data_IF_166954331247
#
_entry.id   IF_166954331247
#
_cell.length_a   1.000
_cell.length_b   1.000
_cell.length_c   1.000
_cell.angle_alpha   90.00
_cell.angle_beta   90.00
_cell.angle_gamma   90.00
#
_symmetry.space_group_name_H-M   'P 1'
#
loop_
_entity.id
_entity.type
_entity.pdbx_description
1 polymer ?
#
# COMPACT_ATOMS: atom_id res chain seq x y z
N UNK A 1 9.59 26.28 9.94
CA UNK A 1 9.05 25.15 10.67
C UNK A 1 9.51 24.28 10.07
N UNK A 2 10.36 23.10 11.03
CA UNK A 2 10.74 21.71 9.94
C UNK A 2 9.66 20.52 10.91
N UNK A 3 9.68 19.73 10.11
CA UNK A 3 8.90 18.49 10.84
C UNK A 3 9.25 17.45 10.75
N UNK A 4 9.21 16.69 12.44
CA UNK A 4 9.70 15.07 12.01
C UNK A 4 8.76 14.13 12.38
N UNK A 5 8.46 13.42 11.24
CA UNK A 5 7.33 12.40 10.75
C UNK A 5 7.43 10.74 11.84
N UNK A 6 7.23 10.39 12.50
CA UNK A 6 7.50 9.28 13.23
C UNK A 6 7.08 8.21 12.48
N UNK A 7 6.36 7.80 11.36
CA UNK A 7 6.28 6.89 10.75
C UNK A 7 6.38 6.89 9.71
N UNK A 8 7.00 5.50 8.53
CA UNK A 8 7.13 6.10 7.41
C UNK A 8 6.15 7.17 6.58
N UNK A 9 6.58 7.22 5.19
CA UNK A 9 5.49 8.48 4.33
C UNK A 9 4.67 7.75 4.25
N UNK A 10 4.66 6.10 3.72
CA UNK A 10 3.83 5.48 3.06
C UNK A 10 2.94 5.03 3.96
N UNK A 11 2.69 5.40 5.47
CA UNK A 11 1.80 4.76 6.55
C UNK A 11 0.60 6.23 6.07
N UNK A 12 -1.05 5.76 6.22
CA UNK A 12 -1.81 6.35 6.06
C UNK A 12 -1.95 7.75 7.16
N UNK A 13 -1.61 6.95 8.33
CA UNK A 13 -1.78 7.58 9.97
C UNK A 13 -0.18 7.77 9.93
N UNK A 14 0.29 9.15 10.63
CA UNK A 14 1.47 9.69 11.18
C UNK A 14 1.38 10.51 12.19
N UNK A 15 1.89 10.63 13.15
CA UNK A 15 2.15 11.43 14.05
C UNK A 15 3.47 12.09 13.78
N UNK A 16 3.36 14.00 13.83
CA UNK A 16 4.60 14.53 14.03
C UNK A 16 5.00 15.42 14.83
N UNK A 17 6.13 16.15 14.96
CA UNK A 17 6.90 16.70 16.25
C UNK A 17 7.14 17.77 15.46
N UNK A 18 6.89 18.97 15.50
CA UNK A 18 7.43 20.53 14.60
C UNK A 18 8.56 21.42 16.09
N UNK A 19 9.43 21.98 14.74
CA UNK A 19 9.87 22.91 15.64
C UNK A 19 10.76 24.00 14.35
N UNK A 20 10.77 25.27 15.21
CA UNK A 20 11.41 26.19 14.10
C UNK A 20 11.30 27.71 14.87
N UNK A 21 11.52 28.22 14.03
CA UNK A 21 11.01 29.95 13.64
C UNK A 21 9.72 30.15 13.27
N UNK A 22 8.63 30.91 13.93
CA UNK A 22 7.62 31.56 12.74
C UNK A 22 7.98 33.10 13.04
N UNK A 23 7.29 33.62 11.76
CA UNK A 23 6.87 34.57 11.66
C UNK A 23 5.74 35.08 11.86
N UNK A 24 4.94 36.22 13.23
CA UNK A 24 3.90 36.15 13.55
C UNK A 24 3.78 37.46 13.08
N UNK A 25 2.77 38.39 12.41
CA UNK A 25 1.83 39.51 12.37
C UNK A 25 0.48 39.39 13.15
N UNK A 26 0.49 40.43 13.86
CA UNK A 26 -0.64 40.77 15.24
C UNK A 26 -1.10 41.72 14.70
N UNK A 27 -2.35 42.04 13.82
CA UNK A 27 -3.55 42.99 13.75
C UNK A 27 -4.44 42.96 14.29
N UNK A 28 -4.90 44.24 15.71
CA UNK A 28 -6.07 44.00 16.16
C UNK A 28 -6.85 45.37 15.80
N UNK A 29 -8.04 45.08 15.75
CA UNK A 29 -8.98 46.09 15.52
C UNK A 29 -9.72 46.74 16.17
N UNK A 30 -9.64 46.23 17.64
CA UNK A 30 -9.55 47.19 18.22
C UNK A 30 -8.82 48.40 19.40
N UNK A 31 -9.66 49.88 18.45
CA UNK A 31 -9.08 50.75 19.52
C UNK A 31 -8.77 51.39 20.56
N UNK A 32 -9.32 50.89 21.74
CA UNK A 32 -9.47 50.74 23.11
C UNK A 32 -8.32 49.59 23.75
N UNK A 33 -7.67 48.92 22.58
CA UNK A 33 -6.44 48.20 22.98
C UNK A 33 -4.91 48.61 22.69
N UNK A 34 -3.95 49.72 23.29
CA UNK A 34 -3.30 49.96 22.48
C UNK A 34 -1.94 48.87 22.17
N UNK A 35 -1.67 48.22 21.10
CA UNK A 35 -0.64 46.98 20.57
C UNK A 35 -0.33 47.95 19.42
N UNK A 36 1.02 48.11 19.90
CA UNK A 36 2.35 48.46 18.67
C UNK A 36 2.24 47.30 17.67
N UNK A 37 2.28 47.72 16.32
CA UNK A 37 2.52 46.22 15.69
C UNK A 37 4.01 45.80 15.55
N UNK A 38 3.86 44.52 16.34
CA UNK A 38 5.36 44.44 16.74
C UNK A 38 5.46 42.65 15.43
N UNK A 39 5.93 43.03 14.18
CA UNK A 39 7.05 41.86 13.77
C UNK A 39 8.11 41.14 14.30
N UNK A 40 7.60 39.86 15.39
CA UNK A 40 8.63 39.23 16.19
C UNK A 40 8.54 37.69 15.41
N UNK A 41 9.91 37.31 15.43
CA UNK A 41 10.70 36.01 14.51
C UNK A 41 10.26 35.23 16.30
N UNK A 42 9.39 34.08 16.37
CA UNK A 42 9.28 33.47 17.43
C UNK A 42 9.69 32.20 17.15
N UNK A 43 10.30 31.77 18.63
CA UNK A 43 10.75 29.94 18.75
C UNK A 43 9.18 29.48 18.86
N UNK A 44 9.27 28.14 18.31
CA UNK A 44 7.83 27.76 18.00
C UNK A 44 8.28 26.01 18.17
N UNK A 45 6.91 25.18 19.32
CA UNK A 45 7.43 23.64 18.77
C UNK A 45 6.02 23.00 18.58
N UNK A 46 5.76 22.32 17.99
CA UNK A 46 4.48 21.67 18.52
C UNK A 46 4.36 20.10 17.77
N UNK A 47 2.99 19.36 18.27
CA UNK A 47 3.12 18.01 17.97
C UNK A 47 1.76 18.37 17.03
N UNK A 48 1.62 17.02 16.00
CA UNK A 48 0.21 16.93 15.55
C UNK A 48 0.28 15.61 14.83
N UNK A 49 -0.86 15.26 14.67
CA UNK A 49 -1.40 14.20 13.72
C UNK A 49 -2.07 14.31 12.24
N UNK A 50 -1.53 13.70 11.19
CA UNK A 50 -2.03 13.74 10.05
C UNK A 50 -2.49 12.48 9.44
N UNK A 51 -3.51 12.41 8.87
CA UNK A 51 -4.04 11.45 8.25
C UNK A 51 -4.09 11.34 7.00
N UNK A 52 -3.45 10.93 6.09
CA UNK A 52 -3.60 10.58 4.47
C UNK A 52 -4.54 9.46 3.95
N UNK A 53 -5.32 9.78 3.41
CA UNK A 53 -6.36 9.16 2.77
C UNK A 53 -5.51 8.33 1.25
N UNK A 54 -5.11 6.71 1.54
CA UNK A 54 -4.64 6.11 0.68
C UNK A 54 -5.26 6.70 -0.85
N UNK A 55 -6.30 6.03 -0.94
CA UNK A 55 -7.04 6.38 -2.50
C UNK A 55 -7.43 7.71 -2.86
N UNK A 56 -7.49 8.92 -2.29
CA UNK A 56 -7.18 10.30 -2.38
C UNK A 56 -6.95 11.30 -2.45
N UNK A 57 -6.32 12.20 -2.96
CA UNK A 57 -5.70 13.28 -2.80
C UNK A 57 -5.80 14.39 -1.30
N UNK A 58 -6.42 13.77 -0.68
CA UNK A 58 -6.90 14.30 0.66
C UNK A 58 -5.89 14.14 2.19
N UNK A 59 -5.97 15.08 2.25
CA UNK A 59 -5.28 14.64 4.18
C UNK A 59 -6.04 15.27 4.88
N UNK A 60 -6.22 14.93 6.38
CA UNK A 60 -6.47 15.72 7.53
C UNK A 60 -5.44 15.98 8.02
N UNK A 61 -5.00 17.32 9.09
CA UNK A 61 -4.44 17.31 9.94
C UNK A 61 -4.98 17.82 11.36
N UNK A 62 -4.31 17.27 12.29
CA UNK A 62 -4.59 18.13 13.43
C UNK A 62 -3.52 18.76 14.22
N UNK A 63 -3.00 19.94 14.25
CA UNK A 63 -1.81 20.13 14.86
C UNK A 63 -2.04 21.40 16.24
N UNK A 64 -1.08 21.06 17.42
CA UNK A 64 -0.89 21.74 18.49
C UNK A 64 -0.01 22.36 18.64
N UNK A 65 0.52 23.90 18.26
CA UNK A 65 1.57 24.62 18.20
C UNK A 65 1.50 25.50 19.58
N UNK A 66 3.13 25.68 20.45
CA UNK A 66 3.35 26.35 21.56
C UNK A 66 4.28 27.60 20.73
N UNK A 67 4.31 28.79 20.99
CA UNK A 67 4.97 30.10 20.52
C UNK A 67 5.60 30.47 21.92
N UNK A 68 6.77 30.98 21.64
CA UNK A 68 7.58 31.42 22.89
C UNK A 68 7.42 32.61 23.93
N UNK A 69 5.88 33.54 22.75
CA UNK A 69 5.80 34.93 23.64
C UNK A 69 4.32 34.68 23.70
N UNK A 70 3.81 33.71 24.86
CA UNK A 70 2.38 32.83 24.82
C UNK A 70 1.44 32.61 23.89
N UNK A 71 2.04 32.51 22.68
CA UNK A 71 0.95 32.12 21.70
C UNK A 71 0.44 30.88 21.92
N UNK A 72 -0.48 30.05 21.40
CA UNK A 72 -1.30 28.51 21.54
C UNK A 72 -1.89 28.24 20.14
N UNK A 73 -1.90 27.62 19.47
CA UNK A 73 -2.32 27.44 18.43
C UNK A 73 -2.71 25.72 17.95
N UNK A 74 -4.19 25.72 18.24
CA UNK A 74 -4.59 24.19 17.82
C UNK A 74 -5.88 24.34 16.60
N UNK A 75 -5.07 23.63 15.87
CA UNK A 75 -5.82 23.82 14.23
C UNK A 75 -6.07 22.53 13.53
N UNK A 76 -7.76 22.03 13.32
CA UNK A 76 -7.72 21.47 12.19
C UNK A 76 -7.42 21.72 10.59
N UNK A 77 -6.60 21.08 9.81
CA UNK A 77 -6.47 21.28 8.36
C UNK A 77 -7.14 20.07 7.84
N UNK A 78 -7.88 20.62 6.45
CA UNK A 78 -8.04 20.06 5.91
C UNK A 78 -7.22 20.17 4.27
N UNK A 79 -6.68 19.61 3.24
CA UNK A 79 -6.06 19.47 2.58
C UNK A 79 -5.89 18.78 1.66
N UNK A 80 -5.73 19.09 0.11
CA UNK A 80 -5.81 18.30 -1.10
C UNK A 80 -4.12 18.21 -1.18
N UNK A 81 -3.47 17.05 -2.07
CA UNK A 81 -2.52 17.75 -2.66
C UNK A 81 -2.73 17.45 -4.07
N UNK A 82 -1.77 18.46 -4.85
CA UNK A 82 -1.77 18.36 -6.40
C UNK A 82 -0.99 17.56 -7.13
N UNK A 83 -0.92 16.93 -7.80
CA UNK A 83 -0.29 15.98 -8.84
C UNK A 83 -0.20 15.02 -8.13
N UNK A 84 -1.20 14.35 -7.36
CA UNK A 84 -0.95 12.86 -6.87
C UNK A 84 -1.45 11.85 -7.75
N UNK A 85 -0.45 10.96 -8.17
CA UNK A 85 -0.15 9.67 -8.45
C UNK A 85 -0.67 8.61 -7.20
N UNK A 86 -1.96 7.84 -7.71
CA UNK A 86 -2.35 6.69 -6.70
C UNK A 86 -1.01 5.85 -6.63
N UNK A 87 -0.46 5.80 -5.66
CA UNK A 87 1.09 4.69 -5.25
C UNK A 87 0.50 3.50 -5.12
N UNK A 88 -0.02 2.84 -6.29
CA UNK A 88 -0.13 1.71 -6.74
C UNK A 88 1.29 0.70 -6.16
N UNK A 89 0.78 -0.13 -4.84
CA UNK A 89 1.87 -1.07 -4.36
C UNK A 89 2.55 -1.94 -5.54
N UNK A 90 3.67 -1.46 -5.76
CA UNK A 90 4.74 -2.20 -6.69
C UNK A 90 4.18 -3.51 -6.22
N UNK A 91 3.33 -4.38 -6.93
CA UNK A 91 3.06 -6.18 -6.41
C UNK A 91 4.52 -6.38 -7.06
N UNK A 92 5.65 -6.84 -6.06
CA UNK A 92 6.69 -7.13 -6.34
C UNK A 92 6.08 -8.53 -7.19
N UNK A 93 6.21 -8.70 -8.27
CA UNK A 93 5.74 -9.94 -9.57
C UNK A 93 6.29 -10.88 -8.14
N UNK A 94 5.87 -11.95 -7.05
CA UNK A 94 6.58 -12.97 -6.89
C UNK A 94 6.96 -13.61 -7.95
N UNK A 95 8.47 -13.54 -7.95
CA UNK A 95 9.55 -13.82 -9.40
C UNK A 95 8.63 -15.69 -9.18
N UNK A 96 8.04 -15.78 -9.68
CA UNK A 96 7.48 -17.28 -9.89
C UNK A 96 9.32 -17.86 -10.05
N UNK A 97 9.48 -18.71 -8.95
CA UNK A 97 11.07 -18.88 -8.96
C UNK A 97 10.75 -20.43 -10.25
N UNK A 98 11.97 -20.74 -10.88
CA UNK A 98 12.17 -21.72 -11.53
C UNK A 98 11.08 -22.93 -10.95
N UNK A 99 10.77 -23.09 -9.47
CA UNK A 99 9.94 -24.04 -9.03
C UNK A 99 8.72 -24.21 -9.27
N UNK A 100 8.19 -22.84 -10.28
CA UNK A 100 6.89 -22.64 -10.64
C UNK A 100 6.28 -23.07 -11.74
N UNK A 101 6.82 -23.85 -12.16
CA UNK A 101 6.93 -25.02 -13.47
C UNK A 101 7.01 -26.53 -13.34
N UNK A 102 7.55 -26.67 -11.70
CA UNK A 102 6.99 -27.72 -11.21
C UNK A 102 5.66 -27.30 -10.58
N UNK A 103 4.88 -27.31 -11.75
CA UNK A 103 3.73 -27.61 -11.20
C UNK A 103 4.05 -29.67 -11.50
N UNK A 104 3.46 -30.29 -10.68
CA UNK A 104 3.84 -31.56 -10.84
C UNK A 104 2.84 -32.35 -11.98
N UNK A 105 3.34 -32.45 -13.02
CA UNK A 105 2.33 -33.16 -13.78
C UNK A 105 2.11 -34.48 -13.37
N UNK A 106 0.51 -34.19 -12.76
CA UNK A 106 0.20 -34.75 -12.53
C UNK A 106 -0.59 -36.19 -13.61
N UNK A 107 0.01 -37.52 -13.07
CA UNK A 107 -0.23 -38.80 -13.86
C UNK A 107 -1.30 -39.60 -12.72
N UNK A 108 -2.10 -39.40 -12.90
CA UNK A 108 -3.37 -40.07 -12.18
C UNK A 108 -3.42 -41.58 -12.02
N UNK A 109 -3.87 -41.78 -13.49
CA UNK A 109 -3.53 -43.29 -13.47
C UNK A 109 -2.00 -44.54 -13.84
N UNK A 110 -1.02 -43.31 -13.60
CA UNK A 110 0.71 -43.31 -13.84
C UNK A 110 0.75 -44.31 -14.99
N UNK A 111 -0.03 -43.96 -15.76
CA UNK A 111 0.68 -44.48 -17.33
C UNK A 111 1.53 -43.79 -18.08
N UNK A 112 2.18 -42.97 -17.99
CA UNK A 112 3.20 -42.03 -18.72
C UNK A 112 2.48 -40.84 -18.98
N UNK A 113 1.27 -40.39 -19.09
CA UNK A 113 1.10 -39.33 -20.07
C UNK A 113 0.47 -38.74 -18.50
N UNK A 114 0.44 -37.19 -18.88
CA UNK A 114 0.10 -36.58 -18.02
C UNK A 114 -1.63 -36.17 -17.80
N UNK A 115 -2.38 -36.03 -17.13
CA UNK A 115 -3.79 -35.72 -17.40
C UNK A 115 -3.89 -34.81 -17.71
N UNK A 116 -3.38 -33.63 -18.14
CA UNK A 116 -4.01 -32.74 -19.12
C UNK A 116 -3.92 -33.10 -20.48
N UNK A 117 -3.10 -34.15 -21.15
CA UNK A 117 -3.10 -34.39 -22.22
C UNK A 117 -3.56 -35.99 -22.43
N UNK A 118 -4.29 -36.44 -21.27
CA UNK A 118 -4.69 -38.18 -21.37
C UNK A 118 -5.76 -37.82 -21.41
N UNK A 119 -6.36 -38.49 -22.70
CA UNK A 119 -8.12 -38.54 -23.31
C UNK A 119 -8.43 -39.72 -22.77
N UNK A 120 -7.77 -40.77 -21.65
CA UNK A 120 -8.22 -41.56 -21.23
C UNK A 120 -7.82 -42.00 -19.91
N UNK A 121 -8.21 -41.35 -18.93
CA UNK A 121 -7.89 -41.22 -17.27
C UNK A 121 -8.25 -42.12 -16.72
N UNK A 122 -7.93 -43.32 -17.11
CA UNK A 122 -8.61 -45.19 -16.49
C UNK A 122 -7.94 -46.25 -17.10
N UNK A 123 -6.50 -45.80 -17.52
CA UNK A 123 -5.78 -46.75 -18.12
C UNK A 123 -5.26 -47.48 -16.48
N UNK A 124 -5.48 -49.02 -17.62
CA UNK A 124 -4.63 -50.07 -16.45
C UNK A 124 -3.27 -49.96 -16.43
N UNK A 125 -2.54 -49.86 -15.60
CA UNK A 125 -1.33 -49.92 -15.21
C UNK A 125 -0.94 -50.80 -15.32
N UNK A 126 0.36 -50.71 -16.20
CA UNK A 126 1.44 -51.65 -17.10
C UNK A 126 0.28 -52.32 -18.60
N UNK A 127 -0.51 -51.27 -18.77
CA UNK A 127 -0.71 -52.09 -20.51
C UNK A 127 0.05 -50.77 -21.03
N UNK A 128 0.27 -51.35 -22.74
CA UNK A 128 0.91 -50.01 -23.60
C UNK A 128 -0.23 -49.02 -24.08
N UNK A 129 0.30 -48.15 -23.61
CA UNK A 129 -0.34 -46.27 -23.90
C UNK A 129 -0.31 -45.97 -25.10
N UNK A 130 -0.43 -45.17 -25.90
CA UNK A 130 -0.45 -44.59 -26.87
C UNK A 130 0.15 -43.27 -26.81
N UNK A 131 -0.28 -41.87 -27.75
CA UNK A 131 0.61 -40.54 -27.21
C UNK A 131 -0.40 -39.68 -26.35
N UNK A 132 -1.57 -40.83 -26.30
CA UNK A 132 -3.19 -40.09 -25.57
C UNK A 132 -3.51 -40.39 -24.72
N UNK A 133 -2.20 -41.51 -24.34
CA UNK A 133 -3.05 -42.25 -22.59
C UNK A 133 -3.45 -43.44 -22.91
N UNK A 134 -4.01 -43.64 -23.96
CA UNK A 134 -5.35 -45.05 -24.22
C UNK A 134 -4.56 -46.02 -25.08
N UNK A 135 -4.90 -47.51 -24.20
CA UNK A 135 -4.34 -48.47 -24.37
C UNK A 135 -4.34 -48.81 -26.10
N UNK A 136 -2.95 -49.33 -26.73
CA UNK A 136 -3.69 -49.74 -28.04
C UNK A 136 -3.72 -51.58 -28.50
N UNK A 137 -3.94 -52.01 -27.29
CA UNK A 137 -4.33 -53.43 -27.25
C UNK A 137 -5.89 -53.77 -26.30
N UNK A 138 -6.70 -53.81 -27.28
CA UNK A 138 -8.38 -54.04 -27.15
C UNK A 138 -8.58 -54.84 -25.74
N UNK A 139 -8.31 -54.27 -24.47
CA UNK A 139 -8.45 -54.57 -23.49
C UNK A 139 -8.98 -53.42 -22.58
N UNK A 140 -10.20 -52.67 -22.78
CA UNK A 140 -10.49 -51.63 -21.61
C UNK A 140 -10.56 -50.54 -21.33
N UNK A 141 -10.05 -50.33 -22.34
CA UNK A 141 -9.96 -48.65 -22.38
C UNK A 141 -11.28 -47.52 -22.55
N UNK A 142 -12.13 -47.15 -22.15
CA UNK A 142 -12.98 -46.05 -22.35
C UNK A 142 -12.77 -44.71 -22.60
N UNK A 143 -12.48 -44.14 -24.04
CA UNK A 143 -12.44 -43.09 -24.72
C UNK A 143 -13.65 -41.99 -23.98
N UNK A 144 -13.27 -40.83 -23.18
CA UNK A 144 -14.36 -40.01 -23.31
C UNK A 144 -14.18 -39.11 -24.54
N UNK A 145 -15.37 -39.06 -25.03
CA UNK A 145 -15.27 -38.50 -26.53
C UNK A 145 -16.33 -36.81 -25.95
#
# INVERSE_FOLDING_TARGET
>A
MIAYRFLPQYKPFNAHFKLGGTWLNTEATDSRIGYEEESTVQVTWGIGAYYRFTDSPWFISFDYTNHAKDARFSGFHIGRYFGFKKHIPKVEKIVRTPFENLQLQLDSDQDGVIDKLDECPLSDRGVEVDKTGCCTEKAGCIRIQ
#
